data_IF_668086496326
#
_entry.id   IF_668086496326
#
_cell.length_a   1.000
_cell.length_b   1.000
_cell.length_c   1.000
_cell.angle_alpha   90.00
_cell.angle_beta   90.00
_cell.angle_gamma   90.00
#
_symmetry.space_group_name_H-M   'P 1'
#
loop_
_entity.id
_entity.type
_entity.pdbx_description
1 polymer ?
#
# COMPACT_ATOMS: atom_id res chain seq x y z
N UNK A 1 13.89 21.71 -8.73
CA UNK A 1 14.14 20.59 -8.73
C UNK A 1 14.72 20.01 -9.99
N UNK A 2 15.71 18.46 -10.06
CA UNK A 2 16.06 18.61 -10.81
C UNK A 2 15.11 17.10 -11.03
N UNK A 3 14.51 17.15 -12.34
CA UNK A 3 13.33 16.71 -12.37
C UNK A 3 13.78 15.20 -13.86
N UNK A 4 14.95 15.19 -13.95
CA UNK A 4 15.04 14.53 -14.66
C UNK A 4 15.76 13.67 -13.98
N UNK A 5 16.22 12.02 -14.65
CA UNK A 5 17.77 11.57 -14.75
C UNK A 5 18.78 11.76 -15.08
N UNK A 6 19.75 12.42 -14.18
CA UNK A 6 21.25 12.34 -14.87
C UNK A 6 22.24 11.79 -14.30
N UNK A 7 23.10 11.50 -15.11
CA UNK A 7 24.82 11.28 -14.77
C UNK A 7 25.23 12.32 -13.53
N UNK A 8 25.47 11.86 -12.36
CA UNK A 8 25.64 12.65 -11.34
C UNK A 8 27.22 12.03 -10.23
N UNK A 9 27.99 12.27 -9.79
CA UNK A 9 29.01 12.30 -8.74
C UNK A 9 28.16 11.09 -7.88
N UNK A 10 28.29 9.92 -7.71
CA UNK A 10 27.34 9.00 -7.00
C UNK A 10 28.66 8.22 -6.11
N UNK A 11 28.26 8.65 -5.09
CA UNK A 11 29.61 7.65 -3.85
C UNK A 11 29.14 6.40 -3.29
N UNK A 12 28.48 5.96 -4.47
CA UNK A 12 27.51 4.31 -4.18
C UNK A 12 28.79 3.42 -5.08
N UNK A 13 28.99 2.32 -4.54
CA UNK A 13 29.07 1.06 -5.41
C UNK A 13 30.86 1.64 -5.27
N UNK A 14 31.64 0.03 -5.29
CA UNK A 14 33.08 -0.19 -5.42
C UNK A 14 33.83 0.57 -6.34
N UNK A 15 33.59 0.61 -7.51
CA UNK A 15 34.05 1.45 -8.49
C UNK A 15 34.21 3.15 -8.48
N UNK A 16 33.78 3.37 -6.96
CA UNK A 16 33.77 5.02 -7.04
C UNK A 16 34.61 4.98 -6.01
N UNK A 17 34.98 3.98 -5.11
CA UNK A 17 35.98 4.37 -4.11
C UNK A 17 36.77 2.96 -4.51
N UNK A 18 37.75 2.62 -4.80
CA UNK A 18 38.77 1.43 -4.67
C UNK A 18 39.73 1.16 -4.11
N UNK A 19 39.78 2.26 -3.33
CA UNK A 19 41.33 2.62 -2.50
C UNK A 19 40.54 1.88 -0.62
N UNK A 20 39.12 2.49 -0.47
CA UNK A 20 38.17 2.04 0.51
C UNK A 20 37.81 0.66 0.11
N UNK A 21 37.54 -0.01 -0.70
CA UNK A 21 37.35 -1.33 -1.07
C UNK A 21 38.92 -2.16 -0.75
N UNK A 22 39.85 -1.98 -0.97
CA UNK A 22 40.96 -2.42 -1.29
C UNK A 22 41.62 -2.46 0.41
N UNK A 23 40.75 -1.44 1.44
CA UNK A 23 41.13 -1.52 2.83
C UNK A 23 40.20 -2.52 3.09
N UNK A 24 38.69 -2.28 2.44
CA UNK A 24 38.18 -3.34 3.35
C UNK A 24 38.03 -5.36 2.80
N UNK A 25 38.70 -5.20 1.79
CA UNK A 25 39.37 -6.51 1.48
C UNK A 25 40.32 -7.02 1.80
N UNK A 26 41.48 -6.23 2.62
CA UNK A 26 42.73 -6.32 3.17
C UNK A 26 41.80 -7.04 4.54
N UNK A 27 40.75 -5.60 5.45
CA UNK A 27 40.37 -5.78 6.20
C UNK A 27 39.96 -7.67 6.44
N UNK A 28 39.34 -7.81 5.56
CA UNK A 28 38.22 -8.63 5.54
C UNK A 28 39.11 -10.56 5.43
N UNK A 29 40.53 -10.33 5.17
CA UNK A 29 41.39 -11.09 4.90
C UNK A 29 41.91 -11.11 6.66
N UNK A 30 42.24 -10.50 6.69
CA UNK A 30 42.88 -10.10 8.49
C UNK A 30 42.16 -10.61 9.42
N UNK A 31 40.74 -10.35 8.85
CA UNK A 31 39.83 -10.97 10.28
C UNK A 31 39.87 -12.12 10.62
N UNK A 32 39.81 -12.93 11.95
CA UNK A 32 39.41 -13.88 11.77
C UNK A 32 37.89 -14.43 11.22
N UNK A 33 38.45 -15.44 10.98
CA UNK A 33 37.37 -16.41 10.21
C UNK A 33 36.38 -16.29 11.49
N UNK A 34 35.41 -15.69 11.38
CA UNK A 34 33.59 -15.66 12.07
C UNK A 34 32.99 -15.97 10.88
N UNK A 35 32.64 -17.36 10.86
CA UNK A 35 31.79 -18.26 10.04
C UNK A 35 30.21 -17.29 10.39
N UNK A 36 29.81 -16.59 9.84
CA UNK A 36 28.30 -16.12 10.19
C UNK A 36 27.19 -17.08 10.22
N UNK A 37 27.58 -17.30 11.53
CA UNK A 37 26.30 -18.91 11.65
C UNK A 37 24.89 -17.80 11.30
N UNK A 38 24.74 -17.91 9.96
CA UNK A 38 23.28 -17.21 9.62
C UNK A 38 22.18 -18.34 10.30
N UNK A 39 22.50 -19.51 11.44
CA UNK A 39 21.52 -19.88 12.22
C UNK A 39 21.27 -18.75 13.42
N UNK A 40 22.00 -17.94 13.38
CA UNK A 40 21.82 -16.49 14.75
C UNK A 40 20.60 -15.86 14.23
N UNK A 41 20.38 -15.36 13.18
CA UNK A 41 19.44 -14.63 12.31
C UNK A 41 18.32 -15.27 12.47
N UNK A 42 18.00 -16.14 11.98
CA UNK A 42 16.86 -17.48 11.77
C UNK A 42 16.77 -17.67 13.20
N UNK A 43 17.78 -17.48 14.25
CA UNK A 43 17.31 -18.52 15.91
C UNK A 43 16.94 -17.27 16.68
N UNK A 44 16.99 -15.82 15.93
CA UNK A 44 16.38 -14.57 16.55
C UNK A 44 15.17 -14.48 16.33
N UNK A 45 14.99 -14.96 14.44
CA UNK A 45 13.65 -14.60 14.30
C UNK A 45 12.85 -15.79 14.36
N UNK A 46 12.73 -16.62 15.04
CA UNK A 46 12.40 -17.65 15.51
C UNK A 46 12.41 -17.20 16.46
N UNK A 47 12.90 -17.20 17.90
CA UNK A 47 12.29 -16.80 19.06
C UNK A 47 11.22 -15.87 18.57
N UNK A 48 11.87 -14.20 18.32
CA UNK A 48 10.83 -13.69 17.91
C UNK A 48 9.40 -14.31 17.78
N UNK A 49 8.95 -15.04 16.18
CA UNK A 49 8.36 -15.61 15.98
C UNK A 49 7.60 -16.43 16.89
N UNK A 50 7.95 -17.13 17.97
CA UNK A 50 7.41 -17.82 19.07
C UNK A 50 6.67 -16.97 20.04
N UNK A 51 7.56 -16.15 20.34
CA UNK A 51 7.21 -15.27 21.54
C UNK A 51 5.98 -13.58 21.03
N UNK A 52 6.44 -13.70 19.40
CA UNK A 52 4.93 -12.54 19.55
C UNK A 52 3.75 -12.92 19.40
N UNK A 53 2.93 -11.43 20.04
CA UNK A 53 1.63 -11.62 19.97
C UNK A 53 0.76 -11.68 18.81
N UNK A 54 -0.40 -11.56 18.30
CA UNK A 54 -0.58 -11.46 17.49
C UNK A 54 -0.97 -9.78 17.09
N UNK A 55 -0.97 -9.03 15.62
CA UNK A 55 -1.35 -7.61 15.29
C UNK A 55 -2.78 -7.50 16.01
N UNK A 56 -2.89 -6.88 17.05
CA UNK A 56 -4.11 -6.25 17.31
C UNK A 56 -5.32 -7.47 17.72
N UNK A 57 -6.76 -6.97 17.45
CA UNK A 57 -7.68 -7.93 17.30
C UNK A 57 -9.26 -7.31 16.75
N UNK A 58 -9.97 -7.69 15.86
CA UNK A 58 -11.37 -6.98 15.19
C UNK A 58 -12.06 -6.66 16.37
N UNK A 59 -12.86 -5.76 16.65
CA UNK A 59 -13.71 -5.49 17.77
C UNK A 59 -14.83 -5.85 17.67
N UNK A 60 -15.29 -6.60 19.28
CA UNK A 60 -16.68 -6.53 18.98
C UNK A 60 -17.47 -5.98 18.55
N UNK A 61 -18.96 -5.45 17.31
CA UNK A 61 -19.79 -4.52 16.92
C UNK A 61 -20.20 -4.10 18.79
N UNK A 62 -19.87 -2.55 17.70
CA UNK A 62 -20.48 -1.39 19.07
C UNK A 62 -22.12 -1.28 19.08
N UNK A 63 -22.86 -2.42 18.22
CA UNK A 63 -24.77 -1.85 17.99
C UNK A 63 -25.13 -3.37 18.18
N UNK A 64 -25.77 -2.84 19.36
CA UNK A 64 -26.86 -4.16 20.06
C UNK A 64 -27.24 -5.24 18.50
N UNK A 65 -27.72 -4.85 17.68
CA UNK A 65 -27.91 -5.36 16.12
C UNK A 65 -26.42 -6.29 15.17
N UNK A 66 -25.60 -5.42 15.89
CA UNK A 66 -24.04 -6.19 15.15
C UNK A 66 -23.91 -7.42 16.09
N UNK A 67 -24.25 -7.21 17.42
CA UNK A 67 -23.30 -8.50 18.50
C UNK A 67 -24.64 -9.52 18.11
N UNK A 68 -26.20 -9.10 17.80
CA UNK A 68 -26.78 -10.47 17.72
C UNK A 68 -26.46 -11.05 16.06
N UNK A 69 -26.08 -9.91 15.00
CA UNK A 69 -26.12 -10.87 14.03
C UNK A 69 -24.67 -11.31 13.81
N UNK A 70 -23.52 -11.11 14.01
CA UNK A 70 -22.31 -11.90 14.28
C UNK A 70 -22.35 -12.93 14.98
N UNK A 71 -23.33 -12.88 16.04
CA UNK A 71 -23.44 -14.13 16.93
C UNK A 71 -24.16 -15.37 16.41
N UNK A 72 -25.15 -15.21 15.70
CA UNK A 72 -25.85 -16.06 14.57
C UNK A 72 -25.08 -16.43 13.26
N UNK A 73 -24.27 -16.08 13.01
CA UNK A 73 -23.31 -16.05 11.71
C UNK A 73 -22.46 -17.08 12.20
N UNK A 74 -21.54 -16.59 13.72
CA UNK A 74 -20.88 -17.95 14.68
C UNK A 74 -21.50 -19.01 14.85
N UNK A 75 -22.65 -18.80 15.09
CA UNK A 75 -23.12 -20.51 15.69
C UNK A 75 -23.34 -21.30 14.63
N UNK A 76 -23.43 -20.67 12.96
CA UNK A 76 -24.01 -21.57 11.75
C UNK A 76 -22.45 -21.91 11.32
N UNK A 77 -21.69 -21.49 11.75
CA UNK A 77 -19.68 -21.92 11.76
C UNK A 77 -19.45 -21.08 10.40
N UNK A 78 -19.90 -19.66 10.48
CA UNK A 78 -19.15 -18.27 9.90
C UNK A 78 -17.94 -18.11 10.39
N UNK A 79 -16.96 -17.32 9.90
CA UNK A 79 -16.13 -16.18 10.76
C UNK A 79 -16.23 -14.42 9.95
N UNK A 80 -17.30 -14.04 10.60
CA UNK A 80 -17.61 -12.67 10.31
C UNK A 80 -16.66 -12.00 10.19
N UNK A 81 -15.72 -12.48 11.66
CA UNK A 81 -14.48 -11.47 11.88
C UNK A 81 -13.55 -11.45 10.95
N UNK A 82 -13.10 -12.37 9.86
CA UNK A 82 -12.58 -12.45 8.39
C UNK A 82 -13.05 -11.11 7.70
N UNK A 83 -14.13 -11.63 7.14
CA UNK A 83 -14.97 -10.21 6.37
C UNK A 83 -14.40 -8.86 7.22
N UNK A 84 -14.98 -8.66 8.49
CA UNK A 84 -14.54 -6.82 9.35
C UNK A 84 -13.42 -6.61 9.18
N UNK A 85 -11.99 -7.82 9.23
CA UNK A 85 -10.99 -7.61 9.04
C UNK A 85 -10.47 -7.14 7.61
N UNK A 86 -10.88 -7.57 6.68
CA UNK A 86 -10.64 -7.22 5.39
C UNK A 86 -11.71 -5.83 5.02
N UNK A 87 -12.64 -5.41 5.55
CA UNK A 87 -13.02 -4.47 4.66
C UNK A 87 -12.52 -3.36 5.91
N UNK A 88 -11.87 -3.35 7.05
CA UNK A 88 -10.91 -2.48 7.72
C UNK A 88 -9.68 -2.21 7.48
N UNK A 89 -9.32 -3.55 6.91
CA UNK A 89 -7.99 -3.42 5.79
C UNK A 89 -8.49 -2.27 4.50
N UNK A 90 -9.62 -2.23 3.75
CA UNK A 90 -9.86 -1.69 2.50
C UNK A 90 -9.89 -0.34 2.75
N UNK A 91 -10.76 -0.20 3.93
CA UNK A 91 -10.94 1.35 4.47
C UNK A 91 -9.96 1.99 4.81
N UNK A 92 -8.97 1.20 5.54
CA UNK A 92 -7.34 2.42 5.89
C UNK A 92 -6.91 2.37 4.65
N UNK A 93 -6.67 1.50 3.65
CA UNK A 93 -5.94 1.67 2.38
C UNK A 93 -6.61 2.72 1.54
N UNK A 94 -8.06 2.87 1.45
CA UNK A 94 -8.57 4.06 0.77
C UNK A 94 -8.06 5.24 0.97
N UNK A 95 -8.13 5.70 2.74
CA UNK A 95 -8.13 6.32 3.07
C UNK A 95 -6.78 7.18 2.79
N UNK A 96 -5.56 6.11 2.59
CA UNK A 96 -4.11 6.22 2.50
C UNK A 96 -4.15 6.66 0.52
N UNK A 97 -5.17 5.70 -0.17
CA UNK A 97 -4.77 6.13 -1.26
C UNK A 97 -5.47 7.68 -1.70
N UNK A 98 -6.16 8.31 -0.75
CA UNK A 98 -6.74 9.26 -1.21
C UNK A 98 -5.65 10.57 -0.82
N UNK A 99 -4.69 10.44 0.46
CA UNK A 99 -3.68 11.29 1.02
C UNK A 99 -2.60 11.08 -0.18
N UNK A 100 -2.02 9.43 -0.93
CA UNK A 100 -1.47 9.58 -1.93
C UNK A 100 -1.54 10.06 -3.06
N UNK A 101 -2.88 10.39 -3.78
CA UNK A 101 -3.24 11.32 -4.87
C UNK A 101 -3.24 12.73 -4.15
N UNK A 102 -3.23 12.94 -2.98
CA UNK A 102 -3.37 14.74 -2.29
C UNK A 102 -1.74 14.92 -2.69
N UNK A 103 -0.55 13.75 -2.24
CA UNK A 103 0.84 14.31 -2.12
C UNK A 103 0.59 14.30 -3.76
N UNK A 104 0.84 13.56 -5.09
CA UNK A 104 1.24 13.33 -6.14
C UNK A 104 0.44 14.50 -6.72
N UNK A 105 -0.73 14.99 -6.31
CA UNK A 105 -1.14 16.14 -7.34
C UNK A 105 -0.48 17.51 -6.63
N UNK A 106 -0.50 17.37 -5.72
CA UNK A 106 0.65 18.57 -4.92
C UNK A 106 1.79 18.97 -5.62
N UNK A 107 3.02 17.46 -5.53
CA UNK A 107 3.86 17.65 -6.54
C UNK A 107 4.05 17.57 -7.94
N UNK A 108 3.37 17.50 -8.43
CA UNK A 108 2.51 17.43 -10.43
C UNK A 108 2.43 19.14 -10.21
N UNK A 109 1.70 19.94 -9.55
CA UNK A 109 1.21 21.30 -9.55
C UNK A 109 2.45 22.06 -9.32
N UNK A 110 3.35 21.46 -8.72
CA UNK A 110 5.12 22.17 -8.07
C UNK A 110 5.91 22.19 -9.16
N UNK A 111 5.74 20.98 -9.96
CA UNK A 111 6.91 20.81 -10.74
C UNK A 111 6.61 21.05 -12.29
N UNK A 112 7.47 22.12 -12.84
CA UNK A 112 7.05 22.48 -14.46
C UNK A 112 6.81 21.43 -15.34
N UNK A 113 5.90 21.46 -16.34
CA UNK A 113 5.06 20.76 -17.04
C UNK A 113 6.58 20.42 -18.02
N UNK A 114 6.68 19.48 -18.11
CA UNK A 114 8.32 19.26 -19.38
C UNK A 114 7.32 18.22 -20.15
N UNK A 115 6.05 17.76 -19.64
CA UNK A 115 5.15 16.53 -20.80
C UNK A 115 5.86 15.64 -19.70
N UNK A 116 6.46 15.55 -18.51
CA UNK A 116 6.28 14.28 -17.28
C UNK A 116 4.95 14.02 -16.33
N UNK A 117 4.36 15.64 -16.42
CA UNK A 117 2.88 15.33 -15.54
C UNK A 117 2.04 14.80 -15.84
N UNK A 118 1.20 14.07 -15.35
CA UNK A 118 0.25 13.47 -15.64
C UNK A 118 -0.76 14.36 -15.66
N UNK A 119 -2.14 14.36 -16.44
CA UNK A 119 -3.12 15.44 -16.23
C UNK A 119 -3.74 15.71 -15.23
N UNK A 120 -3.73 16.72 -14.55
CA UNK A 120 -4.21 17.28 -13.10
C UNK A 120 -5.61 16.86 -12.97
N UNK A 121 -6.19 16.81 -13.71
CA UNK A 121 -7.68 16.40 -13.94
C UNK A 121 -8.08 15.10 -13.74
N UNK A 122 -7.21 14.30 -14.35
CA UNK A 122 -7.54 12.89 -13.96
C UNK A 122 -6.75 12.31 -12.82
N UNK A 123 -5.71 12.96 -12.50
CA UNK A 123 -5.43 12.86 -11.01
C UNK A 123 -6.42 13.16 -9.63
N UNK A 124 -7.13 14.24 -10.20
CA UNK A 124 -8.31 14.52 -9.57
C UNK A 124 -9.26 13.87 -9.08
N UNK A 125 -9.98 13.37 -10.34
CA UNK A 125 -10.62 12.13 -10.78
C UNK A 125 -10.67 11.55 -9.61
N UNK A 126 -9.31 10.40 -9.95
CA UNK A 126 -8.57 9.34 -9.11
C UNK A 126 -9.04 9.72 -7.66
N UNK A 127 -8.61 10.95 -6.98
CA UNK A 127 -8.94 11.37 -5.85
C UNK A 127 -9.65 11.01 -5.33
N UNK A 128 -10.67 11.87 -6.45
CA UNK A 128 -12.49 11.79 -5.64
C UNK A 128 -13.13 10.49 -5.58
N UNK A 129 -12.39 9.75 -6.18
CA UNK A 129 -13.00 7.93 -6.98
C UNK A 129 -12.69 7.42 -5.42
N UNK A 130 -11.19 7.76 -4.84
CA UNK A 130 -10.81 6.83 -3.76
C UNK A 130 -11.57 7.59 -2.68
N UNK A 131 -11.50 8.91 -2.51
CA UNK A 131 -12.51 9.30 -1.37
C UNK A 131 -14.19 8.44 -1.37
N UNK A 132 -14.62 8.29 -2.64
CA UNK A 132 -15.79 7.91 -2.35
C UNK A 132 -15.57 6.32 -1.84
N UNK A 133 -15.24 6.01 -2.31
CA UNK A 133 -14.45 4.29 -1.87
C UNK A 133 -14.26 4.00 -0.70
N UNK A 134 -13.48 5.32 -0.29
CA UNK A 134 -14.18 4.91 1.27
C UNK A 134 -14.56 5.41 2.17
N UNK A 135 -15.49 6.42 1.86
CA UNK A 135 -16.79 6.51 2.02
C UNK A 135 -17.88 5.31 2.03
N UNK A 136 -17.93 4.64 0.91
CA UNK A 136 -18.44 3.59 0.81
C UNK A 136 -18.17 2.34 1.70
N UNK A 137 -17.19 1.96 1.86
CA UNK A 137 -16.66 1.09 2.95
C UNK A 137 -17.18 1.93 4.44
N UNK A 138 -16.54 2.95 4.48
CA UNK A 138 -17.50 3.32 5.73
C UNK A 138 -19.08 2.98 6.25
N UNK A 139 -19.68 3.71 5.45
CA UNK A 139 -20.97 2.93 5.18
C UNK A 139 -21.54 1.45 5.22
N UNK A 140 -20.85 0.77 4.56
CA UNK A 140 -20.75 -1.15 4.25
C UNK A 140 -20.53 -1.45 5.64
N UNK A 141 -19.33 -0.96 6.37
CA UNK A 141 -18.88 -1.25 8.33
C UNK A 141 -20.15 -0.74 9.44
N UNK A 142 -20.60 0.12 9.31
CA UNK A 142 -21.38 0.55 9.72
C UNK A 142 -22.90 0.07 9.36
N UNK A 143 -23.20 -0.22 8.45
CA UNK A 143 -24.36 -0.89 8.30
C UNK A 143 -24.51 -2.52 8.72
N UNK A 144 -23.27 -3.09 8.86
CA UNK A 144 -23.25 -4.10 9.64
C UNK A 144 -23.15 -3.97 11.18
N UNK A 145 -22.95 -3.00 11.69
CA UNK A 145 -22.96 -2.54 12.81
C UNK A 145 -21.74 -2.10 13.60
N UNK A 146 -20.63 -2.52 12.79
CA UNK A 146 -19.17 -2.51 13.17
C UNK A 146 -18.92 -0.77 13.07
N UNK A 147 -18.03 -0.81 13.85
CA UNK A 147 -17.48 0.79 14.52
C UNK A 147 -15.79 1.24 13.34
N UNK A 148 -16.31 2.10 11.86
CA UNK A 148 -15.57 2.36 10.96
C UNK A 148 -13.93 3.20 11.35
N UNK A 149 -14.07 3.36 12.45
CA UNK A 149 -12.73 4.38 13.03
C UNK A 149 -11.68 3.21 13.82
N UNK A 150 -12.10 1.84 13.91
CA UNK A 150 -11.56 0.80 14.74
C UNK A 150 -10.17 0.60 13.59
N UNK A 151 -9.25 0.63 14.07
CA UNK A 151 -7.91 -0.35 14.13
C UNK A 151 -7.98 -1.41 13.83
N UNK A 152 -8.31 -1.97 12.63
CA UNK A 152 -8.28 -3.64 12.95
C UNK A 152 -6.90 -4.56 12.57
N UNK A 153 -6.44 -5.67 12.97
CA UNK A 153 -5.07 -6.28 12.14
C UNK A 153 -4.28 -5.97 11.38
N UNK A 154 -5.71 -6.16 10.43
CA UNK A 154 -5.27 -6.03 8.70
C UNK A 154 -5.13 -4.50 8.06
N UNK A 155 -6.01 -3.74 8.88
CA UNK A 155 -5.74 -2.48 8.87
C UNK A 155 -4.52 -1.60 9.30
N UNK A 156 -3.85 -2.48 10.66
CA UNK A 156 -2.50 -1.94 11.03
C UNK A 156 -1.13 -2.21 10.05
N UNK A 157 -1.31 -3.55 9.65
CA UNK A 157 -0.58 -4.14 8.70
C UNK A 157 -0.72 -3.66 7.28
N UNK A 158 -1.63 -3.33 6.52
CA UNK A 158 -1.79 -2.52 5.38
C UNK A 158 -1.22 -1.30 6.07
N UNK A 159 -1.54 -0.25 7.02
CA UNK A 159 -0.66 0.86 7.02
C UNK A 159 0.87 1.26 7.04
N UNK A 160 1.80 -0.06 7.79
CA UNK A 160 2.55 -0.25 7.60
C UNK A 160 3.16 -0.60 6.32
N UNK A 161 2.91 -0.99 5.56
CA UNK A 161 3.14 -1.78 4.14
C UNK A 161 2.79 0.02 3.40
N UNK A 162 2.13 0.37 3.51
CA UNK A 162 1.81 1.81 2.69
C UNK A 162 3.04 3.06 3.09
N UNK A 163 3.42 2.41 4.39
CA UNK A 163 4.69 3.67 4.61
C UNK A 163 5.50 4.23 3.81
N UNK A 164 6.10 2.86 3.13
CA UNK A 164 7.45 3.39 2.42
C UNK A 164 6.67 3.81 0.97
N UNK A 165 5.40 3.81 0.44
CA UNK A 165 5.06 4.58 -0.82
C UNK A 165 4.75 5.57 -0.38
N UNK A 166 4.02 6.38 1.13
CA UNK A 166 4.03 7.82 1.46
C UNK A 166 5.45 8.33 1.32
N UNK A 167 6.17 8.22 2.01
CA UNK A 167 7.89 7.80 1.91
C UNK A 167 8.31 8.35 0.62
N UNK A 168 7.86 7.69 -0.09
CA UNK A 168 8.73 8.43 -1.25
C UNK A 168 7.62 9.25 -2.39
N UNK A 169 6.84 9.39 -2.33
CA UNK A 169 5.50 10.17 -2.89
C UNK A 169 5.84 11.77 -1.88
N UNK A 170 5.87 11.74 -1.10
CA UNK A 170 6.14 12.89 -0.23
C UNK A 170 7.86 13.47 -0.27
N UNK A 171 8.40 12.86 -0.54
CA UNK A 171 10.15 12.89 -0.19
C UNK A 171 10.33 14.19 -1.77
N UNK A 172 10.36 15.07 -1.07
CA UNK A 172 10.97 16.66 -1.96
C UNK A 172 12.30 16.52 -3.11
N UNK A 173 12.87 15.28 -2.94
CA UNK A 173 13.94 14.51 -3.66
C UNK A 173 13.59 13.56 -4.87
N UNK A 174 12.77 12.98 -4.66
CA UNK A 174 12.04 11.66 -5.35
C UNK A 174 11.23 12.76 -6.94
N UNK A 175 11.22 12.32 -7.85
CA UNK A 175 11.34 13.05 -9.29
C UNK A 175 9.53 12.28 -9.86
N UNK A 176 9.13 12.74 -10.32
CA UNK A 176 7.53 12.60 -10.78
C UNK A 176 7.55 10.88 -11.60
N UNK A 177 8.23 10.45 -12.09
CA UNK A 177 8.25 9.18 -12.86
C UNK A 177 8.76 7.92 -11.26
N UNK A 178 9.55 8.61 -10.61
CA UNK A 178 9.81 7.67 -9.33
C UNK A 178 8.39 7.75 -8.26
N UNK A 179 7.94 9.06 -7.87
CA UNK A 179 6.21 8.81 -7.68
C UNK A 179 5.26 8.07 -7.95
N UNK A 180 5.18 8.53 -9.48
CA UNK A 180 4.50 7.40 -10.10
C UNK A 180 4.45 5.48 -10.23
N UNK A 181 6.25 5.28 -10.11
CA UNK A 181 6.43 3.96 -10.17
C UNK A 181 5.94 3.79 -8.52
N UNK A 182 5.94 4.40 -7.41
CA UNK A 182 4.96 4.06 -6.26
C UNK A 182 3.78 4.34 -6.43
N UNK A 183 3.19 4.50 -7.04
CA UNK A 183 2.15 4.77 -6.93
C UNK A 183 1.39 3.68 -7.17
N UNK A 184 2.19 3.17 -8.39
CA UNK A 184 2.05 2.08 -9.49
C UNK A 184 1.69 0.69 -8.47
N UNK A 185 2.72 0.69 -7.25
CA UNK A 185 2.58 -0.22 -6.59
C UNK A 185 1.89 -0.01 -5.36
N UNK A 186 0.94 1.04 -4.87
CA UNK A 186 -0.52 0.85 -4.64
C UNK A 186 -1.76 0.46 -5.02
N UNK A 187 -1.53 1.08 -6.61
CA UNK A 187 -2.64 0.21 -7.55
C UNK A 187 -2.75 -1.10 -7.90
N UNK A 188 -1.56 -1.79 -7.89
CA UNK A 188 -1.75 -3.18 -8.28
C UNK A 188 -1.73 -3.86 -6.80
N UNK A 189 -1.65 -3.51 -5.49
CA UNK A 189 -2.07 -4.01 -4.40
C UNK A 189 -3.78 -3.89 -4.53
N UNK A 190 -3.92 -2.82 -4.85
CA UNK A 190 -5.27 -2.17 -4.76
C UNK A 190 -6.08 -3.15 -5.16
N UNK A 191 -5.60 -3.17 -6.37
CA UNK A 191 -6.89 -3.86 -7.28
C UNK A 191 -7.19 -5.83 -7.27
N UNK A 192 -6.03 -5.98 -6.57
CA UNK A 192 -5.77 -6.94 -5.92
C UNK A 192 -7.08 -7.79 -4.77
N UNK A 193 -6.98 -6.76 -4.07
CA UNK A 193 -7.48 -6.17 -2.89
C UNK A 193 -8.94 -6.43 -3.23
N UNK A 194 -9.36 -5.77 -3.81
CA UNK A 194 -10.95 -5.61 -4.50
C UNK A 194 -11.31 -6.45 -5.47
N UNK A 195 -10.60 -7.14 -6.31
CA UNK A 195 -10.92 -8.63 -6.58
C UNK A 195 -11.20 -9.72 -5.71
N UNK A 196 -10.23 -10.26 -4.57
CA UNK A 196 -10.43 -10.58 -3.16
C UNK A 196 -11.67 -10.39 -2.51
N UNK A 197 -11.94 -8.94 -2.13
CA UNK A 197 -13.36 -8.46 -1.49
C UNK A 197 -14.42 -9.06 -2.25
N UNK A 198 -14.57 -8.99 -3.68
CA UNK A 198 -15.62 -9.11 -4.06
C UNK A 198 -15.74 -10.45 -3.96
N UNK A 199 -15.17 -11.59 -4.16
CA UNK A 199 -14.89 -13.03 -4.59
C UNK A 199 -15.46 -13.22 -2.38
N UNK A 200 -15.35 -12.54 -1.37
CA UNK A 200 -15.05 -13.05 0.30
C UNK A 200 -16.74 -12.85 0.32
N UNK A 201 -16.91 -11.56 -0.11
CA UNK A 201 -18.60 -11.15 -0.20
C UNK A 201 -19.49 -11.94 -1.02
N UNK A 202 -19.15 -12.42 -1.75
CA UNK A 202 -19.76 -13.09 -2.85
C UNK A 202 -20.25 -14.97 -2.14
N UNK A 203 -18.95 -15.51 -1.21
CA UNK A 203 -18.96 -16.60 -0.97
C UNK A 203 -19.61 -16.74 0.55
N UNK A 204 -19.78 -15.54 1.36
CA UNK A 204 -20.42 -15.25 2.40
C UNK A 204 -22.19 -14.48 2.23
N UNK A 205 -22.07 -14.58 1.15
CA UNK A 205 -23.90 -14.52 0.42
C UNK A 205 -23.87 -13.00 0.66
N UNK A 206 -23.31 -12.02 0.54
CA UNK A 206 -23.00 -10.58 0.43
C UNK A 206 -23.23 -9.77 -1.05
N UNK A 207 -24.70 -10.35 -1.40
CA UNK A 207 -24.44 -10.06 -3.48
C UNK A 207 -24.61 -8.45 -3.86
N UNK A 208 -24.98 -7.65 -2.58
CA UNK A 208 -25.38 -6.29 -2.76
C UNK A 208 -23.94 -5.91 -2.44
N UNK A 209 -23.32 -6.18 -2.20
CA UNK A 209 -22.26 -5.61 -0.94
C UNK A 209 -20.83 -6.19 -2.48
N UNK A 210 -21.17 -7.28 -2.90
CA UNK A 210 -20.18 -7.66 -3.84
C UNK A 210 -20.43 -6.72 -4.98
N UNK A 211 -21.99 -6.43 -5.68
CA UNK A 211 -21.97 -5.30 -6.64
C UNK A 211 -21.41 -3.75 -6.35
N UNK A 212 -21.52 -3.15 -5.22
CA UNK A 212 -21.06 -2.20 -4.90
C UNK A 212 -19.34 -2.63 -5.04
N UNK A 213 -18.66 -3.90 -4.61
CA UNK A 213 -17.53 -3.74 -5.13
C UNK A 213 -16.98 -4.09 -6.20
N UNK A 214 -17.84 -4.67 -6.94
CA UNK A 214 -17.28 -4.96 -8.57
C UNK A 214 -17.25 -3.27 -9.04
N UNK A 215 -17.94 -2.65 -8.58
CA UNK A 215 -18.00 -1.19 -9.10
C UNK A 215 -16.70 -0.18 -9.10
N UNK A 216 -16.54 0.05 -7.62
CA UNK A 216 -15.05 0.50 -7.04
C UNK A 216 -13.96 -0.82 -8.06
N UNK A 217 -14.02 -1.82 -8.29
CA UNK A 217 -12.80 -2.56 -9.14
C UNK A 217 -12.61 -1.96 -10.32
N UNK A 218 -14.04 -1.72 -11.17
CA UNK A 218 -13.83 -1.21 -12.36
C UNK A 218 -13.39 0.00 -12.85
N UNK A 219 -13.64 0.83 -11.44
CA UNK A 219 -12.55 2.49 -11.72
C UNK A 219 -11.25 1.91 -10.84
N UNK A 220 -11.17 1.00 -10.10
CA UNK A 220 -9.49 0.86 -10.16
C UNK A 220 -8.60 -0.10 -10.85
N UNK A 221 -9.15 -0.52 -11.56
CA UNK A 221 -8.77 -1.18 -13.07
C UNK A 221 -8.33 -0.11 -13.98
N UNK A 222 -8.70 1.24 -14.20
CA UNK A 222 -8.56 2.52 -14.73
C UNK A 222 -7.75 2.70 -14.39
N UNK A 223 -7.56 3.02 -13.20
CA UNK A 223 -6.81 3.94 -12.45
C UNK A 223 -5.38 3.49 -12.46
N UNK A 224 -5.38 1.74 -12.14
CA UNK A 224 -3.88 1.26 -12.63
C UNK A 224 -3.49 1.07 -14.15
N UNK A 225 -4.34 1.63 -15.01
CA UNK A 225 -4.30 1.38 -16.21
C UNK A 225 -3.62 2.76 -16.78
N UNK A 226 -3.94 3.85 -16.45
CA UNK A 226 -3.62 5.26 -16.55
C UNK A 226 -2.52 5.49 -15.27
N UNK A 227 -2.19 4.78 -14.15
CA UNK A 227 -0.60 5.53 -13.93
C UNK A 227 0.45 4.51 -14.51
N UNK A 228 0.13 3.29 -14.77
CA UNK A 228 1.16 2.57 -15.56
C UNK A 228 1.31 3.14 -17.05
N UNK A 229 0.29 4.12 -17.92
CA UNK A 229 0.60 4.23 -19.08
C UNK A 229 1.32 6.04 -18.78
N UNK A 230 0.94 6.79 -17.76
CA UNK A 230 2.02 8.03 -17.45
C UNK A 230 3.31 7.20 -16.91
N UNK A 231 3.15 6.50 -16.10
CA UNK A 231 4.43 5.88 -15.99
C UNK A 231 5.81 5.38 -17.38
N UNK A 232 5.14 4.94 -17.78
CA UNK A 232 4.98 4.52 -19.58
C UNK A 232 5.98 5.56 -20.16
N UNK A 233 4.99 6.20 -20.52
CA UNK A 233 5.34 7.69 -21.13
C UNK A 233 6.47 8.68 -20.51
N UNK A 234 6.59 9.05 -19.40
CA UNK A 234 7.34 9.52 -18.68
C UNK A 234 8.83 9.05 -18.75
N UNK A 235 9.32 7.50 -18.25
CA UNK A 235 9.86 7.17 -18.50
C UNK A 235 10.50 7.08 -20.01
N UNK A 236 9.88 6.90 -21.13
CA UNK A 236 10.53 6.81 -22.44
C UNK A 236 10.80 8.25 -23.13
N UNK A 237 9.62 9.35 -22.24
CA UNK A 237 10.44 10.84 -22.41
C UNK A 237 11.40 11.15 -21.95
N UNK A 238 11.76 10.83 -20.89
CA UNK A 238 13.29 10.97 -20.02
C UNK A 238 14.50 9.95 -21.19
N UNK A 239 14.05 9.20 -21.71
CA UNK A 239 15.20 8.70 -22.25
C UNK A 239 15.34 8.96 -23.81
N UNK A 240 14.96 9.75 -24.14
CA UNK A 240 14.75 10.73 -25.76
C UNK A 240 15.45 12.34 -26.10
#
# INVERSE_FOLDING_TARGET
>A
MQNATHMGMNRTGAKMSPIDVSRMEEAAMNAPETEPDGSSITMMRSEAIAEADRVGSVPIPGTVRGVVSTGVSKLKGEKPEVLLDKLGERLAFERTGTRLYEALIAKCEMTPDTGLVPPLAELQRIHDEEAQHFHMLAEVLEGMGADPTAQTPCADVSAVMSQGIMQVVTDPRTTIPQSLNAILVAELADNASWEMLVQLAEETGHDEMAERFRAALAEEEQHLASVRQWLTAAVSNEAL
#
